data_IF_561420393594
#
_entry.id   IF_561420393594
#
_cell.length_a   1.000
_cell.length_b   1.000
_cell.length_c   1.000
_cell.angle_alpha   90.00
_cell.angle_beta   90.00
_cell.angle_gamma   90.00
#
_symmetry.space_group_name_H-M   'P 1'
#
loop_
_entity.id
_entity.type
_entity.pdbx_description
1 polymer ?
#
# COMPACT_ATOMS: atom_id res chain seq x y z
N UNK A 1 37.58 14.29 19.04
CA UNK A 1 37.71 14.01 17.89
C UNK A 1 36.15 13.15 17.48
N UNK A 2 34.86 13.47 17.58
CA UNK A 2 33.71 13.11 17.15
C UNK A 2 33.30 12.89 15.77
N UNK A 3 33.76 11.86 14.89
CA UNK A 3 33.46 11.52 13.89
C UNK A 3 32.31 9.87 13.76
N UNK A 4 33.01 9.53 14.70
CA UNK A 4 31.70 7.79 14.95
C UNK A 4 30.58 8.32 15.53
N UNK A 5 30.60 9.16 16.40
CA UNK A 5 28.83 8.83 16.51
C UNK A 5 27.83 9.73 16.12
N UNK A 6 28.59 10.20 14.65
CA UNK A 6 27.59 10.77 13.65
C UNK A 6 27.33 9.79 12.58
N UNK A 7 27.87 8.53 12.70
CA UNK A 7 27.50 7.04 11.98
C UNK A 7 26.14 5.95 12.36
N UNK A 8 25.69 6.24 13.75
CA UNK A 8 24.70 5.53 14.15
C UNK A 8 23.76 5.74 14.56
N UNK A 9 23.24 7.06 13.73
CA UNK A 9 21.65 7.43 13.90
C UNK A 9 20.78 7.60 12.37
N UNK A 10 21.12 6.74 11.48
CA UNK A 10 20.56 6.77 10.20
C UNK A 10 18.97 6.37 10.52
N UNK A 11 18.28 6.65 11.28
CA UNK A 11 16.81 6.48 11.17
C UNK A 11 16.22 6.92 10.08
N UNK A 12 15.98 6.20 9.17
CA UNK A 12 15.32 6.15 7.84
C UNK A 12 14.48 7.72 8.23
N UNK A 13 14.47 8.49 7.28
CA UNK A 13 13.52 9.78 7.58
C UNK A 13 12.28 9.28 6.73
N UNK A 14 11.24 9.13 6.98
CA UNK A 14 10.09 9.40 7.03
C UNK A 14 9.53 10.92 6.11
N UNK A 15 9.95 10.34 4.85
CA UNK A 15 9.23 11.87 4.21
C UNK A 15 7.68 11.91 3.89
N UNK A 16 7.25 12.55 5.97
CA UNK A 16 5.64 12.85 5.67
C UNK A 16 5.33 14.27 4.53
N UNK A 17 4.64 13.54 3.85
CA UNK A 17 4.20 14.57 2.82
C UNK A 17 3.13 15.95 3.48
N UNK A 18 3.83 17.29 3.56
CA UNK A 18 3.42 18.00 4.56
C UNK A 18 1.60 18.46 3.99
N UNK A 19 1.53 18.19 3.08
CA UNK A 19 0.23 18.94 2.20
C UNK A 19 -0.33 18.18 0.96
N UNK A 20 -1.22 16.39 1.04
CA UNK A 20 -1.62 16.07 -0.05
C UNK A 20 -2.66 16.64 -0.15
N UNK A 21 -3.00 16.22 -1.90
CA UNK A 21 -4.14 16.98 -2.94
C UNK A 21 -5.00 16.00 -2.70
N UNK A 22 -6.33 16.54 -2.51
CA UNK A 22 -7.80 15.88 -2.12
C UNK A 22 -7.90 15.42 -3.78
N UNK A 23 -8.71 13.94 -3.28
CA UNK A 23 -8.96 12.75 -4.64
C UNK A 23 -7.44 12.40 -5.37
N UNK A 24 -6.48 12.56 -4.50
CA UNK A 24 -5.40 11.71 -5.19
C UNK A 24 -5.07 10.52 -4.13
N UNK A 25 -4.51 9.06 -4.76
CA UNK A 25 -3.99 7.96 -3.68
C UNK A 25 -2.44 7.93 -4.29
N UNK A 26 -1.51 8.43 -3.31
CA UNK A 26 -0.18 8.14 -3.31
C UNK A 26 -0.16 6.71 -3.45
N UNK A 27 1.10 6.40 -3.84
CA UNK A 27 2.22 4.92 -4.02
C UNK A 27 2.19 4.95 -2.74
N UNK A 28 1.80 3.96 -2.32
CA UNK A 28 1.85 3.35 -0.99
C UNK A 28 3.73 2.51 -0.73
N UNK A 29 3.81 1.77 -1.69
CA UNK A 29 5.79 1.36 -1.83
C UNK A 29 5.98 1.76 -2.82
N UNK A 30 7.08 1.55 -3.04
CA UNK A 30 8.54 1.80 -4.19
C UNK A 30 8.25 0.10 -5.21
N UNK A 31 7.34 0.54 -6.35
CA UNK A 31 7.70 -0.69 -7.42
C UNK A 31 6.97 -0.20 -8.60
N UNK A 32 7.14 -1.38 -9.59
CA UNK A 32 6.32 -1.59 -10.80
C UNK A 32 4.82 -1.52 -10.65
N UNK A 33 4.11 -0.20 -11.56
CA UNK A 33 2.54 -0.50 -11.29
C UNK A 33 2.57 -1.12 -12.03
N UNK A 34 1.43 -2.31 -12.33
CA UNK A 34 0.83 -3.24 -12.90
C UNK A 34 -0.69 -2.97 -13.29
N UNK A 35 -1.20 -2.97 -14.21
CA UNK A 35 -2.93 -3.36 -14.40
C UNK A 35 -3.37 -4.50 -13.59
N UNK A 36 -4.41 -4.27 -13.12
CA UNK A 36 -5.56 -5.39 -12.06
C UNK A 36 -5.40 -6.60 -12.86
N UNK A 37 -5.37 -6.64 -13.97
CA UNK A 37 -5.83 -7.84 -14.76
C UNK A 37 -3.83 -8.74 -15.61
N UNK A 38 -2.81 -8.60 -15.11
CA UNK A 38 -1.79 -8.95 -14.89
C UNK A 38 -1.75 -9.89 -13.28
N UNK A 39 -2.81 -9.36 -12.41
CA UNK A 39 -2.91 -10.02 -11.23
C UNK A 39 -3.32 -11.10 -11.15
N UNK A 40 -3.10 -12.26 -11.67
CA UNK A 40 -4.07 -13.74 -12.47
C UNK A 40 -4.10 -14.02 -11.19
N UNK A 41 -5.71 -13.72 -10.61
CA UNK A 41 -6.38 -13.63 -9.38
C UNK A 41 -7.74 -13.50 -9.75
N UNK A 42 -8.72 -14.25 -10.65
CA UNK A 42 -9.61 -13.95 -10.24
C UNK A 42 -10.61 -12.67 -9.70
N UNK A 43 -10.49 -12.20 -8.53
CA UNK A 43 -11.46 -11.14 -7.51
C UNK A 43 -10.69 -9.79 -8.05
N UNK A 44 -9.09 -9.73 -8.21
CA UNK A 44 -8.60 -8.79 -8.63
C UNK A 44 -8.38 -7.76 -10.32
N UNK A 45 -8.18 -9.08 -11.22
CA UNK A 45 -8.34 -8.84 -12.50
C UNK A 45 -9.71 -8.72 -13.07
N UNK A 46 -10.75 -9.30 -12.57
CA UNK A 46 -11.99 -8.61 -12.60
C UNK A 46 -12.67 -7.84 -11.94
N UNK A 47 -12.08 -7.52 -11.22
CA UNK A 47 -12.48 -5.42 -10.42
C UNK A 47 -13.38 -6.17 -9.62
N UNK A 48 -13.58 -7.01 -9.37
CA UNK A 48 -14.83 -7.47 -7.94
C UNK A 48 -14.64 -6.85 -6.95
N UNK A 49 -13.36 -6.26 -6.57
CA UNK A 49 -13.45 -5.72 -4.89
C UNK A 49 -13.33 -4.32 -5.58
N UNK A 50 -13.37 -3.98 -6.46
CA UNK A 50 -13.29 -1.98 -6.94
C UNK A 50 -12.14 -2.34 -8.19
N UNK A 51 -11.89 -0.66 -8.64
CA UNK A 51 -10.69 -0.49 -9.31
C UNK A 51 -9.46 0.08 -8.79
N UNK A 52 -8.52 -0.10 -9.68
CA UNK A 52 -7.38 0.58 -9.14
C UNK A 52 -6.11 -0.16 -10.06
N UNK A 53 -5.21 -0.97 -9.50
CA UNK A 53 -3.85 -1.23 -9.82
C UNK A 53 -3.38 -2.49 -9.03
N UNK A 54 -1.97 -3.16 -9.69
CA UNK A 54 -1.46 -4.04 -8.95
C UNK A 54 -0.10 -3.32 -8.74
N UNK A 55 0.87 -3.50 -7.96
CA UNK A 55 2.13 -3.23 -7.74
C UNK A 55 2.91 -3.96 -7.19
N UNK A 56 4.42 -4.27 -7.87
CA UNK A 56 4.99 -5.80 -7.67
C UNK A 56 6.32 -4.44 -7.39
N UNK A 57 6.40 -4.98 -5.32
CA UNK A 57 6.58 -3.96 -4.28
C UNK A 57 9.00 -4.23 -4.88
N UNK A 58 9.44 -3.44 -4.66
CA UNK A 58 11.13 -3.14 -4.39
C UNK A 58 11.49 -3.55 -3.44
N UNK A 59 10.75 -2.99 -2.11
CA UNK A 59 11.03 -3.75 -0.78
C UNK A 59 9.95 -3.76 0.11
N UNK A 60 10.27 -4.29 1.48
CA UNK A 60 8.98 -4.60 1.81
C UNK A 60 8.12 -3.47 2.92
N UNK A 61 8.36 -2.43 2.36
CA UNK A 61 8.00 -1.62 3.06
C UNK A 61 6.51 -1.53 2.64
N UNK A 62 5.62 -0.90 3.85
CA UNK A 62 4.21 0.08 3.47
C UNK A 62 3.50 1.03 3.59
N UNK A 63 3.47 2.57 3.28
CA UNK A 63 3.06 3.85 3.96
C UNK A 63 1.78 3.94 3.03
N UNK A 64 1.55 4.76 4.05
CA UNK A 64 0.09 5.26 4.04
C UNK A 64 -0.21 5.94 2.25
N UNK A 65 -1.19 5.97 2.14
CA UNK A 65 -1.33 6.56 0.41
C UNK A 65 -1.80 8.08 0.80
N UNK A 66 -2.07 8.43 1.80
CA UNK A 66 -3.26 9.61 2.03
C UNK A 66 -3.02 10.08 3.57
N UNK A 67 -3.60 11.21 3.93
CA UNK A 67 -4.13 11.57 5.09
C UNK A 67 -5.30 10.60 5.48
N UNK A 68 -5.82 9.96 6.85
CA UNK A 68 -6.92 9.07 7.07
C UNK A 68 -7.22 8.61 8.33
N UNK A 69 -7.62 7.10 8.02
CA UNK A 69 -7.66 6.49 9.16
C UNK A 69 -7.68 5.09 8.54
N UNK A 70 -6.99 4.06 9.14
CA UNK A 70 -7.11 2.43 9.38
C UNK A 70 -8.52 1.96 9.98
N UNK A 71 -9.10 1.49 8.90
CA UNK A 71 -10.60 0.75 8.63
C UNK A 71 -10.12 -0.54 9.48
N UNK A 72 -9.23 -1.39 8.86
CA UNK A 72 -9.33 -2.76 9.59
C UNK A 72 -7.92 -3.28 9.33
N UNK A 73 -7.15 -4.40 10.15
CA UNK A 73 -6.18 -4.78 9.78
C UNK A 73 -6.73 -5.88 9.50
N UNK A 74 -6.28 -6.90 8.58
CA UNK A 74 -7.34 -8.23 8.57
C UNK A 74 -6.26 -9.22 9.83
N UNK A 75 -6.90 -10.43 10.07
CA UNK A 75 -6.24 -11.17 11.10
C UNK A 75 -4.91 -11.60 10.91
N UNK A 76 -4.50 -11.84 9.55
CA UNK A 76 -3.01 -12.75 9.26
C UNK A 76 -2.50 -11.73 8.46
N UNK A 77 -2.60 -10.23 8.83
CA UNK A 77 -2.25 -8.86 8.55
C UNK A 77 -1.52 -8.66 7.45
N UNK A 78 -1.83 -9.53 6.27
CA UNK A 78 -1.15 -9.09 4.99
C UNK A 78 -2.30 -8.31 3.99
N UNK A 79 -3.21 -7.70 4.33
CA UNK A 79 -4.40 -7.00 3.86
C UNK A 79 -4.56 -5.66 5.01
N UNK A 80 -4.60 -4.31 4.40
CA UNK A 80 -5.04 -3.40 5.31
C UNK A 80 -6.03 -2.21 4.73
N UNK A 81 -7.09 -2.05 5.24
CA UNK A 81 -7.89 -1.36 4.79
C UNK A 81 -7.96 0.18 5.37
N UNK A 82 -8.34 1.25 4.57
CA UNK A 82 -7.73 2.48 4.83
C UNK A 82 -9.03 3.25 4.02
N UNK A 83 -9.33 5.06 5.28
CA UNK A 83 -10.45 5.71 4.52
C UNK A 83 -9.72 6.84 5.11
N UNK A 84 -9.64 7.80 3.52
CA UNK A 84 -9.12 9.12 3.64
C UNK A 84 -10.10 10.12 4.31
N UNK A 85 -9.57 11.67 4.68
CA UNK A 85 -10.27 11.99 5.17
C UNK A 85 -11.38 12.66 4.08
N UNK A 86 -11.39 12.44 2.73
CA UNK A 86 -12.53 13.20 1.81
C UNK A 86 -13.03 11.85 1.44
N UNK A 87 -12.90 10.59 1.87
CA UNK A 87 -13.70 9.68 2.32
C UNK A 87 -13.46 8.82 1.23
N UNK A 88 -12.30 8.47 0.62
CA UNK A 88 -11.78 6.99 -0.82
C UNK A 88 -11.84 6.18 0.42
N UNK A 89 -11.97 5.08 0.26
CA UNK A 89 -11.97 3.52 1.13
C UNK A 89 -11.28 2.80 0.13
N UNK A 90 -9.93 2.30 0.14
CA UNK A 90 -8.64 1.74 -0.08
C UNK A 90 -8.25 0.37 0.61
N UNK A 91 -8.49 -0.76 -0.07
CA UNK A 91 -7.79 -1.82 -0.05
C UNK A 91 -6.60 -1.79 -0.54
N UNK A 92 -5.30 -2.29 0.14
CA UNK A 92 -4.02 -2.74 0.15
C UNK A 92 -3.54 -4.44 0.58
N UNK A 93 -3.98 -4.85 -0.58
CA UNK A 93 -3.74 -6.41 -0.23
C UNK A 93 -2.62 -7.07 -0.26
N UNK A 94 -1.34 -7.05 0.39
CA UNK A 94 0.17 -7.58 -0.09
C UNK A 94 0.24 -9.12 -0.31
N UNK A 95 0.61 -9.22 -1.52
CA UNK A 95 0.78 -10.39 -2.20
C UNK A 95 -0.56 -11.12 -2.47
N UNK A 96 -0.49 -12.38 -2.95
CA UNK A 96 -1.63 -13.09 -3.33
C UNK A 96 -1.57 -14.43 -2.65
N UNK A 97 -2.40 -14.92 -2.42
CA UNK A 97 -2.87 -16.13 -1.26
C UNK A 97 -2.03 -16.10 -0.27
N UNK A 98 -1.70 -14.97 0.19
CA UNK A 98 -0.74 -14.82 1.37
C UNK A 98 -1.67 -15.19 3.33
N UNK A 99 -3.02 -14.55 2.73
CA UNK A 99 -3.33 -14.71 4.00
C UNK A 99 -3.34 -16.44 4.49
N UNK A 100 -2.56 -17.63 3.69
CA UNK A 100 -2.39 -18.77 3.91
C UNK A 100 -1.22 -18.82 4.99
N UNK A 101 -0.55 -17.52 5.05
CA UNK A 101 0.86 -17.82 5.96
C UNK A 101 0.33 -17.28 7.10
N UNK A 102 -1.04 -17.18 7.16
CA UNK A 102 -1.37 -17.18 8.86
C UNK A 102 -0.52 -15.85 9.11
N UNK A 103 -0.13 -14.81 8.99
CA UNK A 103 0.70 -13.70 9.59
C UNK A 103 2.02 -13.80 9.76
N UNK A 104 2.93 -15.00 9.38
CA UNK A 104 4.18 -14.78 8.90
C UNK A 104 4.62 -13.63 7.78
N UNK A 105 5.60 -13.02 8.38
CA UNK A 105 6.00 -12.28 7.17
C UNK A 105 5.91 -10.88 7.13
N UNK A 106 4.67 -10.67 7.95
CA UNK A 106 3.77 -9.32 8.01
C UNK A 106 4.13 -8.85 9.72
N UNK A 107 4.10 -7.41 9.34
CA UNK A 107 4.45 -6.75 10.88
C UNK A 107 4.01 -5.52 10.47
N UNK A 108 2.57 -5.13 11.21
CA UNK A 108 2.20 -4.18 10.88
C UNK A 108 2.99 -3.27 12.22
N UNK A 109 2.78 -1.69 11.59
CA UNK A 109 3.06 -0.56 12.53
C UNK A 109 1.97 0.14 13.43
N UNK A 110 0.91 -0.02 12.91
CA UNK A 110 -0.31 1.09 13.39
C UNK A 110 -1.43 -0.20 13.66
N UNK A 111 -2.61 0.22 14.17
CA UNK A 111 -3.42 -0.28 14.84
C UNK A 111 -5.55 0.26 13.57
N UNK A 112 -5.97 -0.69 14.06
CA UNK A 112 -7.60 -0.47 13.44
C UNK A 112 -8.18 0.84 14.26
N UNK A 113 -8.60 2.22 13.60
CA UNK A 113 -9.12 2.95 14.25
C UNK A 113 -7.83 4.28 14.38
N UNK A 114 -7.12 3.89 14.22
CA UNK A 114 -5.72 5.07 13.97
C UNK A 114 -5.88 5.87 13.07
N UNK A 115 -5.45 7.33 13.35
CA UNK A 115 -5.51 8.32 12.07
C UNK A 115 -3.82 8.15 11.94
N UNK A 116 -3.95 8.37 10.35
CA UNK A 116 -2.71 7.93 9.78
C UNK A 116 -2.76 9.39 8.69
N UNK A 117 -1.25 9.73 8.64
CA UNK A 117 -0.15 10.92 7.57
C UNK A 117 0.12 10.25 6.63
N UNK A 118 0.25 11.40 5.36
CA UNK A 118 0.46 10.56 4.09
C UNK A 118 1.99 10.36 4.12
N UNK A 119 3.27 9.44 3.51
CA UNK A 119 4.35 8.55 3.86
C UNK A 119 4.17 8.24 5.05
N UNK A 120 3.62 7.97 6.41
CA UNK A 120 3.99 7.21 7.51
C UNK A 120 3.74 5.55 7.35
N UNK A 121 4.71 5.05 8.06
CA UNK A 121 5.34 3.90 8.00
C UNK A 121 3.97 2.72 8.18
N UNK A 122 3.44 2.08 7.81
CA UNK A 122 2.29 0.85 8.30
C UNK A 122 2.44 -0.02 8.44
N UNK A 123 3.44 -0.76 7.64
CA UNK A 123 3.86 -1.73 7.49
C UNK A 123 4.85 -2.13 7.03
N UNK A 124 6.06 -3.47 8.03
CA UNK A 124 6.77 -3.81 7.04
C UNK A 124 6.56 -5.14 6.97
N UNK A 125 6.70 -6.16 5.77
CA UNK A 125 6.79 -7.40 5.53
C UNK A 125 7.85 -7.66 4.76
N UNK A 126 7.77 -9.39 4.51
CA UNK A 126 9.36 -9.97 4.27
C UNK A 126 8.59 -10.44 2.54
N UNK A 127 9.40 -9.63 1.47
CA UNK A 127 9.35 -10.19 0.21
C UNK A 127 9.93 -11.85 0.21
N UNK A 128 10.97 -12.34 0.87
CA UNK A 128 11.66 -13.10 0.94
C UNK A 128 10.43 -14.33 1.34
N UNK A 129 10.01 -14.26 2.53
CA UNK A 129 9.22 -15.70 2.95
C UNK A 129 7.94 -15.38 2.02
N UNK A 130 7.55 -14.44 1.99
CA UNK A 130 6.32 -14.52 0.93
C UNK A 130 6.82 -15.62 -0.27
N UNK A 131 7.99 -15.01 -1.06
CA UNK A 131 8.38 -15.95 -1.72
C UNK A 131 8.90 -17.48 -1.75
N UNK A 132 8.75 -17.79 -0.40
CA UNK A 132 9.63 -19.14 -0.05
C UNK A 132 8.30 -19.69 0.45
N UNK A 133 7.51 -18.76 0.82
CA UNK A 133 6.06 -19.73 0.48
C UNK A 133 5.35 -19.90 -0.39
N UNK A 134 5.95 -19.63 -1.42
CA UNK A 134 5.09 -20.14 -2.73
C UNK A 134 4.15 -19.22 -3.75
N UNK A 135 4.35 -18.02 -3.10
CA UNK A 135 3.33 -17.15 -3.22
C UNK A 135 3.80 -15.73 -3.83
N UNK A 136 3.31 -15.24 -4.90
CA UNK A 136 3.83 -13.61 -5.25
C UNK A 136 3.08 -12.84 -4.48
N UNK A 137 4.24 -11.67 -4.56
CA UNK A 137 4.26 -10.60 -3.85
C UNK A 137 3.83 -9.47 -4.22
N UNK A 138 3.52 -9.60 -5.38
CA UNK A 138 2.33 -8.82 -5.89
C UNK A 138 0.79 -7.91 -5.20
N UNK A 139 1.11 -6.98 -5.11
CA UNK A 139 -0.06 -6.06 -3.85
C UNK A 139 -1.14 -5.45 -4.74
N UNK A 140 -2.53 -5.73 -4.41
CA UNK A 140 -3.03 -5.04 -5.15
C UNK A 140 -3.70 -3.36 -4.21
N UNK A 141 -3.90 -2.62 -5.18
CA UNK A 141 -4.30 -1.36 -4.30
C UNK A 141 -5.82 -0.89 -4.80
N UNK A 142 -6.86 -1.25 -4.22
CA UNK A 142 -7.82 -0.68 -5.06
C UNK A 142 -9.00 0.17 -4.17
N UNK A 143 -9.35 0.69 -4.83
CA UNK A 143 -10.63 1.57 -4.52
C UNK A 143 -12.15 1.00 -4.37
N UNK A 144 -12.30 0.68 -2.75
CA UNK A 144 -13.45 -0.57 -2.72
C UNK A 144 -14.59 0.24 -2.76
N UNK A 145 -14.87 1.63 -2.55
CA UNK A 145 -15.91 2.11 -2.68
C UNK A 145 -16.14 3.14 -4.17
N UNK A 146 -15.87 2.48 -5.35
CA UNK A 146 -15.23 2.81 -6.69
C UNK A 146 -16.86 3.28 -7.08
N UNK A 147 -18.00 2.84 -6.31
CA UNK A 147 -19.46 3.55 -7.51
C UNK A 147 -19.84 4.81 -6.81
N UNK A 148 -19.26 4.87 -5.67
CA UNK A 148 -19.50 6.74 -5.30
C UNK A 148 -18.93 7.83 -6.08
N UNK A 149 -17.99 6.81 -7.31
CA UNK A 149 -17.24 7.77 -8.21
C UNK A 149 -17.50 8.43 -9.49
N UNK A 150 -17.18 8.88 -10.34
CA UNK A 150 -17.51 8.86 -11.84
C UNK A 150 -16.59 8.53 -12.39
N UNK A 151 -15.16 8.62 -12.23
CA UNK A 151 -13.96 7.82 -12.78
C UNK A 151 -13.18 7.22 -11.82
N UNK A 152 -12.08 6.14 -11.88
CA UNK A 152 -10.73 6.10 -11.34
C UNK A 152 -10.12 5.76 -12.25
N UNK A 153 -8.72 6.84 -12.26
CA UNK A 153 -7.86 6.77 -13.23
C UNK A 153 -6.18 6.73 -12.36
N UNK A 154 -5.76 5.36 -13.31
CA UNK A 154 -4.47 5.30 -12.58
C UNK A 154 -3.17 6.33 -13.52
N UNK A 155 -2.72 6.83 -12.55
CA UNK A 155 -2.22 7.82 -13.56
C UNK A 155 -0.70 6.97 -13.87
N UNK A 156 -0.28 6.00 -13.63
CA UNK A 156 1.14 5.38 -13.88
C UNK A 156 1.02 4.15 -14.49
N UNK A 157 2.04 3.68 -15.53
CA UNK A 157 2.25 2.49 -15.71
C UNK A 157 3.98 2.56 -15.22
N UNK A 158 4.45 1.52 -14.72
CA UNK A 158 5.78 1.24 -14.79
C UNK A 158 6.16 1.26 -13.48
N UNK A 159 8.08 1.59 -13.12
CA UNK A 159 8.38 1.97 -12.05
C UNK A 159 7.32 3.53 -11.39
N UNK A 160 7.44 3.32 -9.98
CA UNK A 160 7.16 4.60 -8.95
C UNK A 160 8.37 4.26 -7.65
N UNK A 161 7.93 5.60 -7.27
CA UNK A 161 8.94 5.57 -5.88
C UNK A 161 7.74 6.21 -4.53
N UNK A 162 7.97 5.70 -3.77
CA UNK A 162 7.01 6.05 -2.39
C UNK A 162 6.40 7.12 -2.45
N UNK A 163 4.96 7.53 -2.51
CA UNK A 163 4.80 8.87 -1.97
C UNK A 163 4.62 10.01 -3.55
N UNK A 164 4.45 9.40 -4.57
CA UNK A 164 4.04 9.69 -5.87
C UNK A 164 2.78 9.36 -6.07
N UNK A 165 2.47 10.18 -7.06
CA UNK A 165 0.67 10.48 -7.63
C UNK A 165 0.66 9.00 -8.15
N UNK A 166 -0.29 8.16 -7.44
CA UNK A 166 -0.67 6.89 -8.32
C UNK A 166 -1.90 6.77 -9.03
N UNK A 167 -3.22 7.39 -8.01
CA UNK A 167 -4.47 7.00 -8.81
C UNK A 167 -5.37 8.38 -8.63
N UNK A 168 -5.73 8.97 -9.11
CA UNK A 168 -7.03 10.08 -9.29
C UNK A 168 -8.36 9.70 -9.36
N UNK A 169 -8.99 9.90 -8.39
CA UNK A 169 -10.81 10.19 -8.64
C UNK A 169 -11.21 11.28 -9.19
N UNK A 170 -12.16 11.05 -10.10
CA UNK A 170 -12.58 11.93 -10.69
C UNK A 170 -14.68 12.04 -10.22
#
# INVERSE_FOLDING_TARGET
MNIFQKFINKKQEETIIEKTENGFIYAPMEGEVISLKEINDGVFSEEMLGKGCGMKPKDGKLYAPFDGEILLITETKHAIALKSCDGIELLIHVGMDTVKMNGKGFNPLVKAGEKIKCGQSLMTFSISDIEKAGYVTTTAIVVTNTDEYKDIEVLAQGHREKSEKLIKIL
#
